data_IF_583278498361
#
_entry.id   IF_583278498361
#
_cell.length_a   1.000
_cell.length_b   1.000
_cell.length_c   1.000
_cell.angle_alpha   90.00
_cell.angle_beta   90.00
_cell.angle_gamma   90.00
#
_symmetry.space_group_name_H-M   'P 1'
#
loop_
_entity.id
_entity.type
_entity.pdbx_description
1 polymer ?
#
# COMPACT_ATOMS: atom_id res chain seq x y z
N UNK A 1 36.14 10.78 27.95
CA UNK A 1 35.06 9.87 27.90
C UNK A 1 35.05 8.71 27.29
N UNK A 2 34.69 7.80 27.73
CA UNK A 2 34.43 6.25 27.17
C UNK A 2 33.08 6.27 26.08
N UNK A 3 33.68 6.20 25.03
CA UNK A 3 32.49 5.96 23.77
C UNK A 3 31.74 5.03 23.76
N UNK A 4 30.89 4.99 24.81
CA UNK A 4 29.30 3.64 24.56
C UNK A 4 29.94 2.97 23.36
N UNK A 5 30.04 2.00 23.44
CA UNK A 5 30.14 0.66 22.12
C UNK A 5 28.80 0.59 22.21
N UNK A 6 28.73 0.18 20.89
CA UNK A 6 27.36 0.00 20.40
C UNK A 6 26.91 -1.89 20.89
N UNK A 7 25.79 -1.91 21.07
CA UNK A 7 26.08 -3.38 21.84
C UNK A 7 26.24 -4.39 20.65
N UNK A 8 26.68 -5.25 21.24
CA UNK A 8 27.35 -6.47 20.08
C UNK A 8 26.70 -6.81 19.45
N UNK A 9 26.33 -6.88 18.19
CA UNK A 9 25.49 -7.39 16.67
C UNK A 9 25.73 -8.25 16.71
N UNK A 10 24.99 -9.35 16.77
CA UNK A 10 24.74 -10.86 16.30
C UNK A 10 25.46 -10.52 14.77
N UNK A 11 26.57 -11.33 14.97
CA UNK A 11 27.36 -11.61 13.73
C UNK A 11 26.59 -12.01 12.43
N UNK A 12 26.73 -11.43 11.46
CA UNK A 12 25.52 -11.22 10.02
C UNK A 12 26.27 -12.08 9.22
N UNK A 13 26.17 -13.36 8.60
CA UNK A 13 27.11 -13.76 7.06
C UNK A 13 26.41 -12.92 5.97
N UNK A 14 27.08 -12.87 5.05
CA UNK A 14 26.72 -12.92 3.67
C UNK A 14 25.27 -13.72 2.96
N UNK A 15 25.60 -14.70 3.54
CA UNK A 15 24.48 -15.75 3.12
C UNK A 15 23.60 -15.29 4.17
N UNK A 16 23.62 -15.14 5.53
CA UNK A 16 22.23 -14.07 6.20
C UNK A 16 22.00 -13.05 5.36
N UNK A 17 22.76 -11.96 5.33
CA UNK A 17 22.16 -10.97 4.49
C UNK A 17 21.64 -11.11 3.14
N UNK A 18 22.10 -11.88 2.26
CA UNK A 18 21.57 -12.03 1.12
C UNK A 18 19.85 -13.08 1.32
N UNK A 19 19.51 -13.71 2.31
CA UNK A 19 18.86 -14.29 2.90
C UNK A 19 17.58 -13.87 3.36
N UNK A 20 17.70 -12.91 4.19
CA UNK A 20 17.23 -12.22 5.28
C UNK A 20 16.79 -10.93 5.21
N UNK A 21 17.81 -9.67 4.65
CA UNK A 21 18.49 -8.36 4.48
C UNK A 21 17.92 -7.57 2.85
N UNK A 22 17.70 -8.22 2.06
CA UNK A 22 17.81 -7.92 0.50
C UNK A 22 16.72 -8.12 -0.23
N UNK A 23 15.93 -7.54 -0.75
CA UNK A 23 14.90 -7.98 -1.55
C UNK A 23 15.56 -7.33 -2.99
N UNK A 24 15.42 -8.70 -4.16
CA UNK A 24 15.71 -8.01 -5.22
C UNK A 24 14.27 -8.41 -5.98
N UNK A 25 14.30 -7.21 -7.08
CA UNK A 25 13.38 -6.58 -7.72
C UNK A 25 12.84 -7.41 -8.58
N UNK A 26 13.32 -7.90 -9.55
CA UNK A 26 13.08 -9.05 -9.85
C UNK A 26 12.17 -10.36 -9.47
N UNK A 27 12.37 -10.93 -8.15
CA UNK A 27 12.09 -12.01 -7.87
C UNK A 27 11.00 -11.66 -6.70
N UNK A 28 10.59 -10.09 -6.94
CA UNK A 28 9.55 -9.53 -6.27
C UNK A 28 7.99 -9.52 -7.24
N UNK A 29 8.88 -9.42 -8.39
CA UNK A 29 7.74 -8.96 -9.33
C UNK A 29 6.75 -9.91 -9.87
N UNK A 30 6.80 -11.16 -9.33
CA UNK A 30 5.77 -12.27 -9.47
C UNK A 30 5.27 -11.96 -8.16
N UNK A 31 4.91 -11.64 -7.06
CA UNK A 31 4.62 -11.41 -6.08
C UNK A 31 3.60 -10.73 -5.70
N UNK A 32 3.70 -9.74 -6.08
CA UNK A 32 2.62 -8.16 -6.33
C UNK A 32 1.19 -9.04 -6.51
N UNK A 33 0.54 -8.31 -5.14
CA UNK A 33 -1.10 -8.84 -5.31
C UNK A 33 -2.08 -7.72 -4.89
N UNK A 34 -2.92 -7.41 -4.97
CA UNK A 34 -3.53 -6.19 -4.33
C UNK A 34 -3.60 -5.88 -3.25
N UNK A 35 -3.74 -5.10 -2.62
CA UNK A 35 -3.14 -5.02 -1.02
C UNK A 35 -4.92 -5.05 -0.38
N UNK A 36 -5.48 -4.42 -1.07
CA UNK A 36 -7.29 -4.21 -0.48
C UNK A 36 -8.23 -5.10 -1.89
N UNK A 37 -9.20 -5.55 -1.00
CA UNK A 37 -10.20 -6.09 -2.08
C UNK A 37 -10.68 -5.49 -3.31
N UNK A 38 -11.00 -4.25 -2.65
CA UNK A 38 -11.44 -2.95 -3.56
C UNK A 38 -10.39 -3.00 -5.04
N UNK A 39 -9.46 -3.18 -4.63
CA UNK A 39 -7.95 -3.13 -5.64
C UNK A 39 -8.48 -3.46 -7.24
N UNK A 40 -9.04 -5.09 -6.60
CA UNK A 40 -9.23 -6.00 -8.02
C UNK A 40 -10.36 -5.31 -8.84
N UNK A 41 -11.38 -4.66 -8.17
CA UNK A 41 -12.46 -4.74 -9.23
C UNK A 41 -13.12 -3.46 -9.44
N UNK A 42 -12.69 -2.47 -8.41
CA UNK A 42 -13.35 -1.06 -8.71
C UNK A 42 -12.61 -0.35 -9.67
N UNK A 43 -13.30 0.12 -10.30
CA UNK A 43 -12.81 1.35 -11.51
C UNK A 43 -12.02 2.24 -11.02
N UNK A 44 -10.55 2.69 -10.83
CA UNK A 44 -10.15 3.77 -10.37
C UNK A 44 -8.86 3.30 -9.36
N UNK A 45 -9.34 2.35 -8.77
CA UNK A 45 -8.79 1.25 -7.49
C UNK A 45 -7.67 0.43 -8.24
N UNK A 46 -7.42 0.19 -9.54
CA UNK A 46 -6.77 -1.30 -9.56
C UNK A 46 -5.70 -0.56 -9.44
N UNK A 47 -4.85 -1.28 -8.75
CA UNK A 47 -3.18 -1.31 -8.23
C UNK A 47 -2.37 -3.20 -7.89
N UNK A 48 -1.03 -3.26 -7.93
CA UNK A 48 -0.67 -3.72 -7.64
C UNK A 48 0.36 -3.77 -6.35
N UNK A 49 0.43 -4.01 -5.14
CA UNK A 49 1.04 -3.50 -3.93
C UNK A 49 2.50 -4.89 -3.96
N UNK A 50 3.81 -4.46 -3.65
CA UNK A 50 4.75 -5.05 -2.97
C UNK A 50 4.67 -5.14 -1.57
N UNK A 51 5.27 -6.16 -1.12
CA UNK A 51 5.17 -5.94 0.42
C UNK A 51 6.99 -6.07 0.57
N UNK A 52 7.92 -5.09 0.94
CA UNK A 52 9.37 -5.55 0.61
C UNK A 52 9.46 -5.61 2.23
N UNK A 53 8.95 -4.65 3.14
CA UNK A 53 9.86 -4.91 4.79
C UNK A 53 8.59 -4.59 5.88
N UNK A 54 8.69 -5.22 6.77
CA UNK A 54 7.43 -5.47 7.81
C UNK A 54 6.05 -5.82 7.47
N UNK A 55 5.61 -6.08 8.61
CA UNK A 55 3.89 -6.46 8.28
C UNK A 55 3.09 -5.09 8.23
N UNK A 56 2.51 -5.85 7.05
CA UNK A 56 1.82 -4.65 6.59
C UNK A 56 -0.06 -4.65 6.60
N UNK A 57 -0.55 -3.26 6.86
CA UNK A 57 -2.20 -3.30 6.79
C UNK A 57 -2.71 -3.72 5.18
N UNK A 58 -3.51 -4.93 5.83
CA UNK A 58 -3.73 -5.74 4.50
C UNK A 58 -4.92 -6.17 4.66
N UNK A 59 -6.19 -6.07 3.71
CA UNK A 59 -7.09 -7.36 3.87
C UNK A 59 -6.95 -8.35 3.15
N UNK A 60 -5.90 -8.81 2.44
CA UNK A 60 -5.24 -9.55 1.45
C UNK A 60 -4.34 -10.48 2.24
N UNK A 61 -4.80 -11.32 3.01
CA UNK A 61 -4.07 -13.02 3.64
C UNK A 61 -2.89 -12.72 2.94
N UNK A 62 -2.62 -12.83 1.49
CA UNK A 62 -1.26 -13.31 1.45
C UNK A 62 -0.52 -12.40 0.89
N UNK A 63 -0.63 -11.13 1.37
CA UNK A 63 0.26 -9.92 0.96
C UNK A 63 1.28 -10.11 3.00
N UNK A 64 2.32 -10.57 2.19
CA UNK A 64 3.54 -11.19 2.81
C UNK A 64 4.86 -10.32 2.27
N UNK A 65 5.88 -10.11 3.70
CA UNK A 65 7.08 -8.75 3.05
C UNK A 65 7.68 -9.72 3.03
N UNK A 66 8.78 -9.40 1.95
CA UNK A 66 10.26 -10.46 2.02
C UNK A 66 11.17 -10.04 3.37
N UNK A 67 11.35 -8.94 3.63
CA UNK A 67 11.76 -9.00 4.84
C UNK A 67 11.08 -9.05 6.35
N UNK A 68 10.83 -9.89 6.69
CA UNK A 68 10.03 -10.25 8.19
C UNK A 68 11.14 -9.84 9.50
N UNK A 69 12.22 -9.57 9.48
CA UNK A 69 13.07 -9.41 10.74
C UNK A 69 12.02 -7.96 11.43
N UNK A 70 12.00 -7.78 12.37
CA UNK A 70 11.68 -6.39 12.85
C UNK A 70 12.23 -5.42 12.67
N UNK A 71 11.38 -4.25 12.30
CA UNK A 71 11.22 -3.02 11.89
C UNK A 71 10.51 -1.79 12.57
N UNK A 72 10.99 -0.70 13.09
CA UNK A 72 9.97 0.05 13.18
C UNK A 72 8.99 0.74 12.42
N UNK A 73 8.85 0.33 10.94
CA UNK A 73 8.55 1.21 9.56
C UNK A 73 8.07 -0.31 9.02
N UNK A 74 7.33 0.00 8.02
CA UNK A 74 6.68 -1.31 6.94
C UNK A 74 7.54 -0.19 6.07
N UNK A 75 7.77 -1.08 4.56
CA UNK A 75 7.88 -0.29 3.11
C UNK A 75 7.19 -1.31 2.60
N UNK A 76 6.32 -0.20 1.33
CA UNK A 76 6.26 -1.18 0.25
C UNK A 76 6.13 -0.57 -0.86
N UNK A 77 5.35 -0.99 -2.23
CA UNK A 77 5.81 -0.13 -3.14
C UNK A 77 4.24 -0.59 -3.51
N UNK A 78 3.94 0.64 -4.19
CA UNK A 78 2.19 0.46 -5.51
C UNK A 78 3.12 0.43 -6.92
N UNK A 79 2.30 -0.23 -7.42
CA UNK A 79 2.23 0.19 -9.20
C UNK A 79 0.68 0.75 -9.23
N UNK A 80 0.51 1.29 -9.96
CA UNK A 80 -0.81 1.62 -10.78
C UNK A 80 -0.58 2.21 -12.34
N UNK A 81 -1.73 2.06 -12.88
CA UNK A 81 -2.34 2.03 -14.59
C UNK A 81 -2.76 3.65 -14.40
N UNK A 82 -2.11 4.45 -15.32
CA UNK A 82 -3.41 5.40 -15.33
C UNK A 82 -4.56 6.02 -14.46
N UNK A 83 -4.84 6.63 -14.10
CA UNK A 83 -5.79 7.38 -13.39
C UNK A 83 -6.34 6.27 -12.06
N UNK A 84 -5.75 5.58 -11.31
CA UNK A 84 -5.77 4.36 -10.13
C UNK A 84 -5.02 4.34 -9.49
N UNK A 85 -5.47 4.34 -8.27
CA UNK A 85 -4.74 4.35 -7.06
C UNK A 85 -5.68 4.06 -5.22
N UNK A 86 -4.96 3.93 -4.42
CA UNK A 86 -6.03 4.11 -3.23
C UNK A 86 -7.00 4.60 -3.17
N UNK A 87 -8.67 4.67 -2.77
CA UNK A 87 -9.21 5.27 -2.36
C UNK A 87 -9.25 5.66 -1.55
N UNK A 88 -10.28 6.63 -1.07
CA UNK A 88 -10.19 7.80 -0.16
C UNK A 88 -9.91 7.07 1.04
N UNK A 89 -9.57 7.05 2.21
CA UNK A 89 -9.41 6.53 3.33
C UNK A 89 -8.51 7.04 4.51
N UNK A 90 -8.53 6.48 5.69
CA UNK A 90 -7.60 7.42 6.55
C UNK A 90 -7.45 6.28 7.61
N UNK A 91 -5.92 6.66 8.32
CA UNK A 91 -5.04 5.18 9.19
C UNK A 91 -4.95 6.63 10.12
N UNK A 92 -5.37 5.76 12.05
CA UNK A 92 -4.33 6.62 13.09
C UNK A 92 -2.80 6.54 13.06
N UNK A 93 -1.75 6.12 12.04
CA UNK A 93 -0.67 6.23 11.90
C UNK A 93 -0.12 6.97 10.56
N UNK A 94 1.80 7.76 11.07
CA UNK A 94 1.96 8.50 9.88
C UNK A 94 2.17 7.21 8.46
N UNK A 95 1.79 8.30 7.38
CA UNK A 95 2.65 7.61 5.68
C UNK A 95 3.39 8.50 5.66
N UNK A 96 4.33 7.99 4.64
CA UNK A 96 4.95 8.79 3.57
C UNK A 96 4.72 8.44 2.39
N UNK A 97 5.03 8.89 0.87
CA UNK A 97 5.14 8.45 -0.38
C UNK A 97 6.12 9.15 -1.02
N UNK A 98 7.09 8.20 -2.11
CA UNK A 98 7.63 9.01 -2.65
C UNK A 98 7.79 8.25 -4.37
N UNK A 99 7.04 9.13 -5.71
CA UNK A 99 7.00 8.53 -6.77
C UNK A 99 8.31 7.96 -7.43
N UNK A 100 8.63 7.02 -7.59
CA UNK A 100 9.71 6.45 -7.98
C UNK A 100 9.45 6.30 -9.68
N UNK A 101 8.08 6.30 -10.10
CA UNK A 101 8.17 6.73 -11.09
C UNK A 101 6.72 7.67 -11.70
N UNK A 102 6.52 8.47 -12.74
CA UNK A 102 5.66 9.14 -13.07
C UNK A 102 4.90 10.23 -12.13
N UNK A 103 3.85 10.47 -12.14
CA UNK A 103 2.63 12.08 -11.78
C UNK A 103 1.84 11.18 -10.94
N UNK A 104 1.71 11.97 -9.77
CA UNK A 104 0.86 11.57 -8.54
C UNK A 104 0.07 12.45 -7.95
N UNK A 105 -1.24 12.16 -8.10
CA UNK A 105 -2.08 13.15 -7.50
C UNK A 105 -2.46 13.04 -6.17
N UNK A 106 -2.10 13.59 -5.08
CA UNK A 106 -2.72 13.15 -3.62
C UNK A 106 -3.53 14.37 -3.67
N UNK A 107 -4.50 14.38 -3.06
CA UNK A 107 -5.90 14.41 -2.29
C UNK A 107 -5.92 14.18 -0.97
N UNK A 108 -6.69 15.17 -0.10
CA UNK A 108 -6.95 14.96 1.61
C UNK A 108 -8.30 15.69 1.71
N UNK A 109 -8.58 15.64 3.26
CA UNK A 109 -9.71 16.24 3.59
C UNK A 109 -9.69 15.53 5.31
N UNK A 110 -10.02 16.85 6.18
CA UNK A 110 -10.51 16.65 7.47
C UNK A 110 -11.29 15.88 8.09
N UNK A 111 -12.11 15.64 6.70
CA UNK A 111 -13.53 14.92 7.07
C UNK A 111 -13.77 13.17 6.10
N UNK A 112 -14.70 12.82 6.33
CA UNK A 112 -15.01 11.49 5.41
C UNK A 112 -15.62 12.07 4.59
N UNK A 113 -16.15 13.21 4.48
CA UNK A 113 -17.13 13.60 2.86
C UNK A 113 -16.82 14.35 1.93
N UNK A 114 -15.53 15.15 2.59
CA UNK A 114 -14.99 16.41 1.41
C UNK A 114 -13.53 16.12 1.54
N UNK A 115 -13.48 16.53 0.20
CA UNK A 115 -11.93 16.77 -0.84
C UNK A 115 -11.39 17.83 -0.15
N UNK A 116 -10.84 18.93 0.42
CA UNK A 116 -10.18 20.01 0.65
C UNK A 116 -9.37 20.50 0.18
N UNK A 117 -7.94 20.15 -0.18
CA UNK A 117 -7.20 20.04 -0.62
C UNK A 117 -6.33 18.92 -1.84
N UNK A 118 -5.66 18.96 -2.57
CA UNK A 118 -4.70 17.84 -3.51
C UNK A 118 -3.80 18.83 -3.85
N UNK A 119 -2.81 17.67 -4.47
CA UNK A 119 -1.18 18.14 -5.18
C UNK A 119 -1.28 17.50 -6.01
N UNK A 120 -0.13 17.66 -6.99
CA UNK A 120 0.46 16.56 -7.45
C UNK A 120 2.04 16.70 -7.26
N UNK A 121 2.80 15.10 -7.28
CA UNK A 121 4.07 15.37 -6.75
C UNK A 121 4.58 14.37 -7.78
N UNK A 122 5.90 14.83 -8.39
CA UNK A 122 6.50 13.82 -9.40
C UNK A 122 7.70 13.27 -9.00
N UNK A 123 7.91 12.39 -9.55
CA UNK A 123 9.39 11.51 -9.37
C UNK A 123 10.42 12.44 -8.57
N UNK A 124 10.92 11.68 -7.05
CA UNK A 124 11.70 12.23 -6.23
C UNK A 124 10.95 13.43 -5.11
N UNK A 125 9.91 13.48 -5.03
CA UNK A 125 9.21 14.41 -4.61
C UNK A 125 8.66 13.65 -3.38
N UNK A 126 8.65 14.19 -2.36
CA UNK A 126 7.90 13.29 -0.94
C UNK A 126 7.09 14.01 -0.30
N UNK A 127 6.30 13.35 0.15
CA UNK A 127 4.84 13.92 0.75
C UNK A 127 4.48 13.19 2.19
N UNK A 128 4.69 13.97 2.85
CA UNK A 128 3.90 13.01 4.41
C UNK A 128 2.51 13.21 4.79
N UNK A 129 2.32 12.37 5.53
CA UNK A 129 0.42 12.30 5.32
C UNK A 129 0.31 12.05 7.12
N UNK A 130 0.01 13.11 7.74
CA UNK A 130 -0.53 13.11 9.31
C UNK A 130 -1.52 12.00 9.75
N UNK A 131 -1.17 11.36 10.56
CA UNK A 131 -2.47 10.28 11.41
C UNK A 131 -4.10 11.08 11.14
N UNK A 132 -5.17 10.18 10.94
CA UNK A 132 -5.74 10.97 11.15
C UNK A 132 -6.76 11.50 9.81
N UNK A 133 -5.92 11.98 8.86
CA UNK A 133 -6.16 12.68 7.86
C UNK A 133 -6.75 11.90 6.59
N UNK A 134 -7.88 12.43 6.05
CA UNK A 134 -8.88 11.37 5.20
C UNK A 134 -7.55 11.90 3.87
N UNK A 135 -7.15 10.59 3.03
CA UNK A 135 -6.74 10.45 1.52
C UNK A 135 -6.67 9.48 0.99
N UNK A 136 -6.47 10.07 -0.19
CA UNK A 136 -6.56 8.82 -1.74
C UNK A 136 -5.16 9.84 -2.08
N UNK A 137 -4.87 8.60 -3.64
CA UNK A 137 -3.80 9.13 -4.25
C UNK A 137 -4.13 8.41 -5.61
N UNK A 138 -4.04 8.69 -6.64
CA UNK A 138 -3.75 8.18 -8.23
C UNK A 138 -2.74 8.28 -9.12
N UNK A 139 -2.47 7.64 -9.83
CA UNK A 139 -1.37 7.84 -10.64
C UNK A 139 -1.67 8.85 -12.34
N UNK A 140 -1.76 10.16 -11.99
CA UNK A 140 -2.24 10.74 -13.35
C UNK A 140 -1.19 10.75 -14.52
N UNK A 141 -0.15 9.89 -14.73
CA UNK A 141 0.65 9.91 -15.90
C UNK A 141 -0.29 9.19 -16.81
N UNK A 142 0.08 9.34 -17.95
CA UNK A 142 -0.39 8.01 -19.27
C UNK A 142 0.25 7.37 -19.45
N UNK A 143 1.08 6.44 -18.33
CA UNK A 143 1.59 5.37 -18.02
C UNK A 143 1.83 4.57 -16.78
N UNK A 144 1.91 3.70 -16.26
CA UNK A 144 1.86 3.12 -15.34
C UNK A 144 3.01 3.56 -14.01
N UNK A 145 2.68 3.79 -13.25
CA UNK A 145 3.19 4.66 -12.02
C UNK A 145 4.20 3.93 -11.05
N UNK A 146 4.95 4.52 -10.67
CA UNK A 146 5.42 3.53 -8.75
C UNK A 146 5.26 4.60 -8.42
N UNK A 147 4.95 4.05 -6.82
CA UNK A 147 5.45 4.98 -5.64
C UNK A 147 5.76 3.94 -4.69
N UNK A 148 7.31 4.49 -3.66
CA UNK A 148 7.59 4.19 -2.48
C UNK A 148 6.87 4.25 -1.24
N UNK A 149 6.14 3.61 -0.38
CA UNK A 149 5.03 3.78 0.94
C UNK A 149 6.58 3.37 1.80
N UNK A 150 6.19 4.13 2.76
CA UNK A 150 6.86 4.02 4.12
C UNK A 150 5.98 4.69 5.24
N UNK A 151 5.30 3.31 6.21
CA UNK A 151 4.57 3.39 7.19
C UNK A 151 5.24 3.12 8.39
N UNK A 152 4.60 3.77 9.02
CA UNK A 152 5.31 3.76 10.38
C UNK A 152 4.18 2.00 10.85
N UNK A 153 5.36 1.13 11.77
CA UNK A 153 4.86 -0.35 12.14
C UNK A 153 3.56 -0.31 13.18
N UNK A 154 2.26 0.02 12.65
CA UNK A 154 1.26 -0.31 14.32
C UNK A 154 1.23 -1.74 14.40
N UNK A 155 1.49 -1.35 16.06
CA UNK A 155 1.10 -2.98 16.92
C UNK A 155 0.41 -3.79 16.45
N UNK A 156 -0.82 -3.84 16.01
CA UNK A 156 -2.06 -4.31 15.96
C UNK A 156 -2.32 -3.88 14.93
N UNK A 157 -2.95 -4.51 13.76
CA UNK A 157 -3.67 -4.58 12.31
C UNK A 157 -5.04 -5.10 13.01
N UNK A 158 -5.76 -3.99 14.05
CA UNK A 158 -7.33 -4.30 14.28
C UNK A 158 -8.69 -5.39 13.44
N UNK A 159 -7.86 -5.52 12.04
CA UNK A 159 -8.94 -5.08 10.84
C UNK A 159 -9.36 -4.03 10.64
N UNK A 160 -9.61 -2.98 11.27
CA UNK A 160 -10.21 -2.02 10.80
C UNK A 160 -9.54 -0.84 9.94
N UNK A 161 -7.93 -0.97 9.74
CA UNK A 161 -7.68 -0.22 8.99
C UNK A 161 -7.57 -1.11 7.64
N UNK A 162 -7.74 -0.20 6.32
CA UNK A 162 -7.80 1.28 6.79
C UNK A 162 -9.34 1.76 6.84
N UNK A 163 -9.59 2.87 7.63
CA UNK A 163 -10.85 3.24 7.52
C UNK A 163 -11.24 3.78 6.24
N UNK A 164 -12.76 3.36 5.77
CA UNK A 164 -12.71 3.55 4.40
C UNK A 164 -13.79 4.80 4.50
N UNK A 165 -13.95 5.79 3.66
CA UNK A 165 -15.03 6.91 3.68
C UNK A 165 -16.07 5.87 3.36
N UNK A 166 -17.94 6.42 3.92
CA UNK A 166 -18.44 5.96 3.03
C UNK A 166 -19.23 6.26 1.79
N UNK A 167 -18.75 6.85 1.39
CA UNK A 167 -18.56 7.54 -0.05
C UNK A 167 -17.77 5.62 -1.09
N UNK A 168 -16.56 5.37 -0.10
CA UNK A 168 -16.14 4.19 -1.04
C UNK A 168 -16.62 2.88 -0.47
N UNK A 169 -17.28 2.77 0.65
CA UNK A 169 -18.11 1.73 1.16
C UNK A 169 -19.47 1.86 0.32
N UNK A 170 -19.78 2.98 -0.36
CA UNK A 170 -21.28 2.94 -0.96
C UNK A 170 -20.95 2.70 -2.68
N UNK A 171 -19.86 2.92 -2.99
CA UNK A 171 -19.48 2.84 -4.19
C UNK A 171 -19.24 1.19 -4.57
N UNK A 172 -18.24 0.36 -3.48
CA UNK A 172 -17.56 -0.63 -2.89
C UNK A 172 -19.44 -1.94 -3.31
N UNK A 173 -20.38 -1.28 -2.73
CA UNK A 173 -21.37 -2.35 -3.00
C UNK A 173 -22.13 -2.47 -4.12
N UNK A 174 -21.92 -1.07 -5.09
CA UNK A 174 -22.13 -0.97 -6.67
C UNK A 174 -21.29 -2.18 -7.34
N UNK A 175 -20.25 -2.63 -6.77
CA UNK A 175 -19.60 -3.56 -7.20
C UNK A 175 -19.54 -5.18 -6.45
N UNK A 176 -20.90 -5.41 -5.52
CA UNK A 176 -20.63 -6.36 -4.92
C UNK A 176 -20.11 -6.74 -4.07
N UNK A 177 -19.48 -5.26 -3.17
CA UNK A 177 -18.72 -5.60 -2.37
C UNK A 177 -19.48 -5.15 -0.99
N UNK A 178 -19.33 -5.87 0.22
CA UNK A 178 -20.16 -5.26 1.45
C UNK A 178 -19.35 -4.99 2.20
N UNK A 179 -19.79 -4.23 3.16
CA UNK A 179 -18.84 -3.88 4.40
C UNK A 179 -19.62 -4.46 6.06
N UNK A 180 -19.05 -5.11 7.18
CA UNK A 180 -19.57 -4.91 7.87
C UNK A 180 -19.97 -4.40 8.98
N UNK A 181 -20.91 -4.63 10.26
CA UNK A 181 -20.88 -3.23 10.69
C UNK A 181 -19.98 -1.89 11.53
N UNK A 182 -18.35 -2.54 11.51
CA UNK A 182 -17.05 -2.07 11.82
C UNK A 182 -16.78 -1.29 10.50
N UNK A 183 -17.42 -1.10 9.24
CA UNK A 183 -16.64 -0.56 7.68
C UNK A 183 -15.80 -1.61 6.99
N UNK A 184 -15.40 -2.77 7.53
CA UNK A 184 -14.84 -3.56 6.92
C UNK A 184 -14.76 -4.13 5.69
N UNK A 185 -14.59 -4.30 4.44
CA UNK A 185 -15.11 -4.72 3.38
C UNK A 185 -14.59 -6.41 3.79
N UNK A 186 -15.85 -7.02 3.42
CA UNK A 186 -16.58 -8.73 3.35
C UNK A 186 -15.43 -8.98 1.64
N UNK A 187 -15.08 -10.05 2.54
CA UNK A 187 -14.35 -10.90 1.04
C UNK A 187 -15.62 -11.26 0.16
N UNK A 188 -15.37 -11.09 -0.90
CA UNK A 188 -16.64 -11.64 -2.34
C UNK A 188 -15.99 -12.75 -2.36
N UNK A 189 -17.07 -13.81 -2.43
CA UNK A 189 -16.80 -15.22 -2.77
C UNK A 189 -16.01 -15.68 -3.87
N UNK A 190 -15.64 -14.94 -4.87
CA UNK A 190 -15.29 -14.97 -5.97
C UNK A 190 -14.10 -14.20 -6.18
N UNK A 191 -13.48 -13.27 -5.07
CA UNK A 191 -12.26 -12.53 -5.09
C UNK A 191 -11.02 -13.71 -5.15
N UNK A 192 -10.91 -14.26 -5.14
CA UNK A 192 -9.30 -14.97 -5.63
C UNK A 192 -9.18 -14.86 -6.95
N UNK A 193 -10.77 -15.38 -7.76
CA UNK A 193 -10.02 -15.70 -9.02
C UNK A 193 -10.01 -13.55 -10.04
N UNK A 194 -10.73 -13.05 -9.19
CA UNK A 194 -10.64 -11.58 -9.66
C UNK A 194 -9.22 -10.87 -9.16
N UNK A 195 -8.54 -11.22 -8.15
CA UNK A 195 -7.34 -11.06 -7.66
C UNK A 195 -6.55 -11.72 -8.89
N UNK A 196 -6.45 -12.64 -9.11
CA UNK A 196 -5.72 -13.29 -10.22
C UNK A 196 -5.98 -12.79 -11.34
N UNK A 197 -6.99 -12.67 -11.76
CA UNK A 197 -7.35 -12.03 -13.30
C UNK A 197 -6.51 -10.45 -13.42
N UNK A 198 -6.88 -9.43 -12.43
CA UNK A 198 -6.28 -8.59 -12.11
C UNK A 198 -4.62 -8.17 -12.15
N UNK A 199 -4.01 -9.05 -11.16
CA UNK A 199 -3.16 -8.96 -10.68
C UNK A 199 -1.99 -9.69 -12.44
N UNK A 200 -2.63 -10.68 -12.99
CA UNK A 200 -2.18 -10.79 -13.93
C UNK A 200 -2.23 -9.90 -15.29
N UNK A 201 -2.92 -8.73 -15.41
CA UNK A 201 -3.24 -8.31 -16.40
C UNK A 201 -2.62 -6.78 -15.76
N UNK A 202 -2.16 -6.50 -14.65
CA UNK A 202 -1.11 -5.34 -14.29
C UNK A 202 -0.10 -5.49 -14.37
N UNK A 203 0.47 -7.00 -14.67
CA UNK A 203 1.60 -8.22 -14.80
C UNK A 203 1.98 -7.99 -16.01
N UNK A 204 1.43 -8.06 -17.21
CA UNK A 204 1.23 -7.85 -18.60
C UNK A 204 2.26 -6.77 -19.16
N UNK A 205 2.32 -5.71 -18.66
CA UNK A 205 3.02 -4.45 -18.78
C UNK A 205 4.42 -4.77 -18.36
N UNK A 206 4.80 -5.60 -17.40
CA UNK A 206 5.77 -5.65 -17.19
C UNK A 206 7.16 -6.65 -18.22
N UNK A 207 7.64 -5.87 -19.60
CA UNK A 207 8.36 -6.25 -20.00
C UNK A 207 9.94 -5.77 -20.16
#
# INVERSE_FOLDING_TARGET
MQTQQPKVKKEVSKQDMENNWIVRFDELKSKAIPLMFIDSIIPGHNRLNYALIGDTASENDKYEPEITEPHGFQIGMVKAPPGNGPAFHTHDYIEAFMPLKGKWRFYWGNSEDEIEGETIIEEWDLISLPPGLWRGFENVSDEDGWCLGILEQHKVFDGKDPYWAPQVIKNAAKHGFNADEKGKMIKPDHYEQLEKQMAEKLRAGEK
#
